data_IF_171623433812
#
_entry.id   IF_171623433812
#
_cell.length_a   1.000
_cell.length_b   1.000
_cell.length_c   1.000
_cell.angle_alpha   90.00
_cell.angle_beta   90.00
_cell.angle_gamma   90.00
#
_symmetry.space_group_name_H-M   'P 1'
#
loop_
_entity.id
_entity.type
_entity.pdbx_description
1 polymer ?
#
# COMPACT_ATOMS: atom_id res chain seq x y z
N UNK A 1 19.89 33.46 9.13
CA UNK A 1 20.07 32.09 8.50
C UNK A 1 20.44 31.12 9.24
N UNK A 2 19.66 30.91 10.85
CA UNK A 2 19.72 30.39 11.80
C UNK A 2 18.82 29.97 11.83
N UNK A 3 18.31 28.45 12.59
CA UNK A 3 17.54 27.72 12.98
C UNK A 3 16.04 27.16 12.17
N UNK A 4 16.41 26.53 11.33
CA UNK A 4 15.69 25.11 11.03
C UNK A 4 16.41 23.92 11.37
N UNK A 5 16.42 23.77 12.68
CA UNK A 5 16.47 22.68 12.95
C UNK A 5 14.91 22.22 13.56
N UNK A 6 14.03 21.19 13.23
CA UNK A 6 12.63 20.93 13.60
C UNK A 6 14.12 20.34 15.58
N UNK A 7 13.50 21.09 16.38
CA UNK A 7 13.41 20.53 17.64
C UNK A 7 12.98 18.94 17.69
N UNK A 8 13.12 18.45 16.92
CA UNK A 8 12.59 16.59 17.43
C UNK A 8 13.00 16.36 18.78
N UNK A 9 11.41 17.27 19.43
CA UNK A 9 11.45 17.05 21.14
C UNK A 9 11.77 15.28 21.34
N UNK A 10 12.28 14.77 22.08
CA UNK A 10 11.99 13.53 22.24
C UNK A 10 10.44 13.06 22.91
N UNK A 11 9.95 13.35 21.74
CA UNK A 11 8.38 12.38 22.00
C UNK A 11 9.31 11.50 21.69
N UNK A 12 8.90 10.37 23.04
CA UNK A 12 9.54 9.19 23.03
C UNK A 12 8.41 8.56 22.27
N UNK A 13 9.30 8.59 21.03
CA UNK A 13 8.30 7.35 19.91
C UNK A 13 7.95 6.07 21.04
N UNK A 14 6.79 5.70 21.04
CA UNK A 14 6.27 4.65 21.60
C UNK A 14 6.66 3.61 21.15
N UNK A 15 8.02 3.35 21.11
CA UNK A 15 8.75 2.16 20.42
C UNK A 15 8.76 0.83 20.96
N UNK A 16 7.63 0.50 20.06
CA UNK A 16 7.63 -0.99 20.20
C UNK A 16 6.56 -1.36 21.89
N UNK A 17 5.35 -2.44 20.96
CA UNK A 17 5.27 -3.62 21.76
C UNK A 17 4.69 -3.45 23.00
N UNK A 18 3.24 -3.69 23.52
CA UNK A 18 2.51 -4.03 24.17
C UNK A 18 3.71 -4.74 24.92
N UNK A 19 4.28 -5.08 26.28
CA UNK A 19 4.53 -6.00 26.52
C UNK A 19 3.63 -7.53 26.41
N UNK A 20 2.88 -7.49 26.28
CA UNK A 20 1.91 -8.49 26.33
C UNK A 20 1.67 -9.43 25.25
N UNK A 21 2.68 -8.92 23.86
CA UNK A 21 2.02 -9.68 22.26
C UNK A 21 3.62 -10.56 22.55
N UNK A 22 2.95 -11.68 22.24
CA UNK A 22 3.98 -12.87 21.87
C UNK A 22 5.01 -12.48 21.59
N UNK A 23 6.49 -12.75 21.20
CA UNK A 23 7.25 -12.75 20.21
C UNK A 23 7.13 -13.19 18.58
N UNK A 24 7.37 -12.38 17.97
CA UNK A 24 6.68 -12.66 16.37
C UNK A 24 8.08 -13.45 15.76
N UNK A 25 7.74 -14.68 15.04
CA UNK A 25 8.40 -15.72 15.20
C UNK A 25 8.55 -15.18 13.28
N UNK A 26 9.58 -15.17 13.18
CA UNK A 26 9.93 -15.38 11.32
C UNK A 26 11.19 -16.87 10.97
N UNK A 27 10.88 -17.38 9.86
CA UNK A 27 11.88 -18.14 9.33
C UNK A 27 13.05 -17.37 8.70
N UNK A 28 12.27 -16.22 7.83
CA UNK A 28 13.58 -15.40 7.53
C UNK A 28 12.66 -14.16 7.03
N UNK A 29 13.82 -13.02 7.12
CA UNK A 29 13.56 -11.67 6.65
C UNK A 29 14.84 -11.30 6.05
N UNK A 30 14.51 -10.33 4.85
CA UNK A 30 15.10 -10.24 3.26
C UNK A 30 14.66 -8.72 3.42
N UNK A 31 15.07 -7.89 2.59
CA UNK A 31 15.15 -6.73 1.80
C UNK A 31 16.16 -6.93 0.34
N UNK A 32 15.32 -6.73 -0.71
CA UNK A 32 15.86 -6.76 -1.86
C UNK A 32 15.21 -5.27 -3.28
N UNK A 33 15.55 -5.03 -4.41
CA UNK A 33 15.71 -4.10 -5.52
C UNK A 33 15.05 -5.01 -6.30
N UNK A 34 13.85 -4.52 -7.05
CA UNK A 34 13.44 -5.72 -7.95
C UNK A 34 12.94 -4.36 -9.23
N UNK A 35 13.20 -4.67 -10.22
CA UNK A 35 13.24 -4.39 -11.74
C UNK A 35 14.14 -3.13 -12.20
N UNK A 36 13.56 -1.90 -12.59
CA UNK A 36 14.55 -0.74 -12.98
C UNK A 36 15.45 -0.77 -13.92
N UNK A 37 15.81 0.45 -15.01
CA UNK A 37 16.19 0.48 -15.97
C UNK A 37 17.70 0.72 -15.63
N UNK A 38 18.62 0.42 -16.66
CA UNK A 38 20.08 0.60 -16.74
C UNK A 38 19.67 2.22 -17.22
N UNK A 39 20.49 3.23 -16.50
CA UNK A 39 20.29 5.07 -17.20
C UNK A 39 21.83 5.68 -17.59
N UNK A 40 22.25 5.46 -18.83
CA UNK A 40 23.63 6.09 -18.45
C UNK A 40 23.52 7.90 -18.52
N UNK A 41 24.98 8.17 -17.69
CA UNK A 41 24.84 9.29 -16.89
C UNK A 41 26.58 9.95 -16.94
N UNK A 42 26.69 10.98 -16.54
CA UNK A 42 28.12 11.46 -16.54
C UNK A 42 28.31 11.79 -15.23
N UNK A 43 29.32 11.39 -14.25
CA UNK A 43 29.48 10.66 -12.99
C UNK A 43 30.49 12.43 -12.58
N UNK A 44 30.29 12.69 -11.16
CA UNK A 44 31.59 13.98 -11.00
C UNK A 44 32.16 14.25 -11.36
N UNK A 45 33.29 13.06 -11.78
CA UNK A 45 34.53 12.92 -12.46
C UNK A 45 34.45 13.61 -14.13
N UNK A 46 33.28 13.54 -14.62
CA UNK A 46 32.98 13.59 -15.83
C UNK A 46 33.32 12.48 -17.06
N UNK A 47 32.94 11.36 -16.21
CA UNK A 47 33.34 9.97 -16.93
C UNK A 47 32.38 9.49 -16.88
N UNK A 48 31.69 8.93 -18.80
CA UNK A 48 30.53 7.53 -18.71
C UNK A 48 30.21 6.77 -17.60
N UNK A 49 28.90 6.68 -16.96
CA UNK A 49 28.80 5.55 -16.15
C UNK A 49 27.57 5.21 -16.69
N UNK A 50 26.80 4.35 -15.78
CA UNK A 50 25.34 4.04 -15.35
C UNK A 50 24.78 3.61 -14.18
N UNK A 51 23.47 4.58 -13.77
CA UNK A 51 22.82 4.19 -12.99
C UNK A 51 21.75 3.20 -13.12
N UNK A 52 20.74 2.78 -12.02
CA UNK A 52 19.58 1.98 -12.24
C UNK A 52 18.87 3.04 -11.48
N UNK A 53 17.84 3.29 -12.10
CA UNK A 53 16.46 4.11 -12.00
C UNK A 53 14.87 3.12 -11.88
N UNK A 54 14.23 3.64 -10.91
CA UNK A 54 13.11 2.97 -11.24
C UNK A 54 12.92 1.72 -10.18
N UNK A 55 14.38 0.92 -9.74
CA UNK A 55 13.74 -0.16 -8.97
C UNK A 55 13.05 -0.14 -7.90
N UNK A 56 12.40 -0.91 -7.55
CA UNK A 56 11.47 -1.00 -6.21
C UNK A 56 12.09 -1.46 -5.36
N UNK A 57 12.32 -1.20 -4.18
CA UNK A 57 12.28 -1.45 -2.99
C UNK A 57 11.26 -2.87 -2.47
N UNK A 58 11.68 -3.76 -1.87
CA UNK A 58 11.07 -5.17 -1.59
C UNK A 58 11.31 -5.60 0.01
N UNK A 59 11.08 -5.38 0.97
CA UNK A 59 10.90 -6.29 2.35
C UNK A 59 10.13 -7.16 2.27
N UNK A 60 10.62 -8.44 2.39
CA UNK A 60 10.11 -10.12 2.79
C UNK A 60 10.55 -10.60 4.16
N UNK A 61 9.24 -10.86 4.13
CA UNK A 61 9.02 -11.51 5.86
C UNK A 61 8.97 -13.09 5.57
N UNK A 62 8.99 -14.06 5.75
CA UNK A 62 9.02 -15.79 5.86
C UNK A 62 8.09 -15.70 7.59
N UNK A 63 7.17 -16.17 7.58
CA UNK A 63 6.68 -16.95 9.23
C UNK A 63 7.47 -18.00 9.11
N UNK A 64 7.78 -18.41 10.79
CA UNK A 64 7.96 -19.54 10.85
C UNK A 64 7.20 -20.62 10.84
N UNK A 65 5.92 -20.62 10.49
CA UNK A 65 4.72 -21.22 10.41
C UNK A 65 4.39 -20.89 9.29
N UNK A 66 4.46 -21.42 8.18
CA UNK A 66 3.76 -20.52 6.97
C UNK A 66 1.97 -21.87 6.89
N UNK A 67 1.15 -20.87 7.26
CA UNK A 67 -0.17 -21.41 7.23
C UNK A 67 -0.87 -21.09 5.81
N UNK A 68 -0.46 -20.58 5.14
CA UNK A 68 -1.33 -19.79 4.10
C UNK A 68 -0.10 -19.98 2.75
N UNK A 69 -0.59 -20.93 1.43
CA UNK A 69 0.27 -21.29 0.35
C UNK A 69 0.50 -20.32 -0.39
N UNK A 70 0.22 -19.01 -0.52
CA UNK A 70 0.24 -18.10 -1.76
C UNK A 70 0.58 -16.74 -0.73
N UNK A 71 2.06 -16.05 -1.17
CA UNK A 71 2.54 -14.87 -0.49
C UNK A 71 1.49 -13.72 -1.02
N UNK A 72 1.59 -12.71 0.18
CA UNK A 72 0.62 -11.52 -0.22
C UNK A 72 1.84 -10.09 -0.58
N UNK A 73 1.27 -9.51 -1.22
CA UNK A 73 2.25 -8.24 -1.41
C UNK A 73 1.42 -6.81 -0.96
N UNK A 74 1.72 -6.07 -0.07
CA UNK A 74 1.07 -5.33 0.09
C UNK A 74 1.56 -3.53 -0.50
N UNK A 75 0.19 -2.85 -1.17
CA UNK A 75 0.81 -1.83 -2.16
C UNK A 75 0.06 -0.51 -1.28
N UNK A 76 0.74 0.28 -0.54
CA UNK A 76 0.53 1.40 0.18
C UNK A 76 -0.03 2.31 -1.14
N UNK A 77 -0.79 3.63 -0.47
CA UNK A 77 -1.82 4.59 -0.94
C UNK A 77 -0.75 5.51 -1.93
N UNK A 78 -1.56 6.63 -2.20
CA UNK A 78 -0.68 8.22 -2.43
C UNK A 78 0.50 8.77 -0.79
N UNK A 79 1.21 9.18 -1.18
CA UNK A 79 1.72 10.04 0.28
C UNK A 79 2.48 9.55 1.34
N UNK A 80 2.37 8.18 0.96
CA UNK A 80 2.52 6.57 1.86
C UNK A 80 3.63 5.79 1.14
N UNK A 81 4.50 4.96 2.02
CA UNK A 81 5.35 3.79 1.68
C UNK A 81 4.60 2.82 2.66
N UNK A 82 5.80 2.00 2.02
CA UNK A 82 5.93 0.52 2.85
C UNK A 82 5.28 0.93 4.50
N UNK A 83 5.93 1.91 4.94
CA UNK A 83 5.95 1.61 6.85
C UNK A 83 3.98 2.11 7.16
N UNK A 84 2.98 2.10 6.11
CA UNK A 84 2.03 2.22 6.19
C UNK A 84 1.38 1.03 6.44
N UNK A 85 2.04 -0.44 6.16
CA UNK A 85 2.27 -2.07 6.70
C UNK A 85 2.55 -2.25 7.67
N UNK A 86 3.78 -1.52 8.07
CA UNK A 86 4.77 -2.16 9.12
C UNK A 86 4.23 -1.56 10.38
N UNK A 87 4.03 -0.81 11.06
CA UNK A 87 3.40 0.17 12.23
C UNK A 87 2.54 1.17 11.95
N UNK A 88 1.43 1.12 13.19
CA UNK A 88 0.68 2.19 13.29
C UNK A 88 1.32 3.77 13.92
N UNK A 89 0.55 4.99 13.63
CA UNK A 89 0.97 5.95 14.20
C UNK A 89 1.05 6.01 15.98
N UNK A 90 0.36 4.79 16.58
CA UNK A 90 0.69 4.83 17.61
C UNK A 90 1.33 3.18 18.62
N UNK A 91 2.06 3.05 17.54
CA UNK A 91 2.97 2.40 17.90
C UNK A 91 2.82 0.77 17.83
N UNK A 92 1.30 0.12 17.29
CA UNK A 92 1.05 -0.76 17.39
C UNK A 92 1.55 -1.84 15.53
N UNK A 93 1.69 -2.91 15.97
CA UNK A 93 1.59 -3.71 14.26
C UNK A 93 0.94 -3.31 13.61
N UNK A 94 1.98 -3.09 11.99
CA UNK A 94 0.81 -2.85 11.01
C UNK A 94 0.26 -4.54 10.42
N UNK A 95 -0.30 -4.44 9.41
CA UNK A 95 -1.27 -5.27 9.02
C UNK A 95 0.01 -6.46 8.23
N UNK A 96 1.09 -6.52 7.78
CA UNK A 96 2.16 -7.05 7.47
C UNK A 96 2.97 -7.92 8.30
N UNK A 97 2.71 -7.50 9.85
CA UNK A 97 3.19 -8.23 10.99
C UNK A 97 2.37 -8.78 11.38
N UNK A 98 1.19 -8.61 11.09
CA UNK A 98 -0.19 -9.20 11.92
C UNK A 98 -0.58 -10.55 10.79
N UNK A 99 0.17 -10.35 9.32
CA UNK A 99 -0.25 -11.22 8.34
C UNK A 99 0.73 -12.38 8.68
N UNK A 100 2.15 -11.93 8.84
CA UNK A 100 3.00 -12.73 9.39
C UNK A 100 2.98 -13.77 10.21
N UNK A 101 2.01 -13.34 11.48
CA UNK A 101 1.76 -13.61 12.55
C UNK A 101 0.61 -14.84 12.35
N UNK A 102 -0.42 -14.36 11.46
CA UNK A 102 -1.52 -15.13 10.26
C UNK A 102 -0.73 -16.54 9.76
N UNK A 103 0.51 -16.36 9.32
CA UNK A 103 1.34 -17.56 8.77
C UNK A 103 1.19 -16.87 7.21
N UNK A 104 1.39 -15.67 7.05
CA UNK A 104 1.53 -15.57 5.61
C UNK A 104 2.93 -15.28 4.64
N UNK A 105 3.16 -15.55 4.17
CA UNK A 105 4.74 -14.99 3.92
C UNK A 105 4.28 -13.88 3.38
N UNK A 106 4.96 -12.61 3.49
CA UNK A 106 4.17 -11.25 2.90
C UNK A 106 5.68 -9.77 2.32
N UNK A 107 5.09 -9.97 1.49
CA UNK A 107 6.04 -8.66 0.97
C UNK A 107 5.76 -7.13 1.30
N UNK A 108 6.38 -6.10 1.58
CA UNK A 108 6.08 -4.35 1.80
C UNK A 108 6.83 -4.46 0.81
N UNK A 109 5.70 -3.72 -0.18
CA UNK A 109 6.74 -2.79 -0.90
C UNK A 109 6.76 -1.25 -0.88
N UNK A 110 8.43 -0.51 -1.37
CA UNK A 110 7.87 1.05 -1.40
C UNK A 110 7.76 1.06 -3.36
N UNK A 111 6.26 1.77 -3.86
CA UNK A 111 6.42 1.81 -5.14
C UNK A 111 7.72 2.84 -5.90
N UNK A 112 7.74 2.54 -7.06
CA UNK A 112 8.87 2.91 -7.84
C UNK A 112 8.93 4.36 -7.50
N UNK A 113 10.04 5.04 -7.10
CA UNK A 113 9.91 6.78 -6.92
C UNK A 113 9.43 7.18 -5.37
N UNK A 114 9.16 6.22 -4.80
CA UNK A 114 8.56 6.55 -3.11
C UNK A 114 9.53 5.75 -2.27
N UNK A 115 9.85 6.38 -0.92
CA UNK A 115 10.52 5.87 0.11
C UNK A 115 11.26 5.62 -0.09
N UNK A 116 11.85 4.26 0.19
CA UNK A 116 13.27 3.24 0.04
C UNK A 116 13.73 3.16 -1.62
N UNK A 117 12.73 3.21 -2.51
CA UNK A 117 12.91 3.25 -3.55
C UNK A 117 12.92 4.64 -4.07
N UNK A 118 13.85 5.62 -3.51
CA UNK A 118 13.63 6.96 -4.03
C UNK A 118 14.62 7.01 -5.47
N UNK A 119 14.45 7.73 -6.52
CA UNK A 119 15.20 7.77 -7.81
C UNK A 119 17.07 8.36 -6.89
N UNK A 120 17.73 8.11 -7.44
CA UNK A 120 18.73 8.66 -8.04
C UNK A 120 18.32 9.15 -9.28
N UNK A 121 18.27 10.82 -9.63
CA UNK A 121 18.19 11.16 -11.19
C UNK A 121 19.72 11.51 -11.77
N UNK A 122 19.95 10.84 -12.58
CA UNK A 122 21.18 11.29 -13.20
C UNK A 122 20.83 12.59 -13.85
N UNK A 123 21.85 13.66 -13.83
CA UNK A 123 21.82 14.88 -14.62
C UNK A 123 21.03 16.00 -13.89
N UNK A 124 21.16 16.24 -12.57
CA UNK A 124 20.71 17.38 -12.08
C UNK A 124 19.10 17.92 -11.87
N UNK A 125 18.67 17.44 -12.71
CA UNK A 125 16.79 17.23 -12.89
C UNK A 125 15.93 17.04 -11.61
N UNK A 126 16.62 17.31 -10.51
CA UNK A 126 16.24 16.49 -9.26
C UNK A 126 14.35 17.55 -9.24
N UNK A 127 13.22 16.37 -9.83
CA UNK A 127 12.45 16.96 -9.24
C UNK A 127 12.07 17.81 -7.59
N UNK A 128 11.75 18.78 -7.52
CA UNK A 128 11.93 19.18 -6.25
C UNK A 128 10.90 18.03 -5.00
N UNK A 129 12.06 17.79 -4.35
CA UNK A 129 11.09 17.13 -3.50
C UNK A 129 9.31 17.55 -2.65
N UNK A 130 8.44 16.70 -3.30
CA UNK A 130 7.46 17.10 -2.69
C UNK A 130 7.54 17.81 -1.07
N UNK A 131 7.46 18.83 -1.13
CA UNK A 131 7.64 19.03 0.53
C UNK A 131 6.18 18.79 1.43
N UNK A 132 7.36 18.89 2.74
CA UNK A 132 6.53 18.42 3.55
C UNK A 132 4.89 19.25 3.76
N UNK A 133 4.56 20.30 3.62
CA UNK A 133 3.63 20.89 3.12
C UNK A 133 2.51 19.86 2.69
N UNK A 134 2.56 19.93 1.63
CA UNK A 134 1.44 18.76 0.79
C UNK A 134 1.39 17.82 1.52
N UNK A 135 2.54 16.88 2.22
CA UNK A 135 1.90 15.56 3.01
C UNK A 135 1.16 16.60 4.52
N UNK A 136 1.73 17.55 4.99
CA UNK A 136 0.63 18.00 6.09
C UNK A 136 -0.19 18.54 5.93
N UNK A 137 -0.73 19.27 4.44
CA UNK A 137 -2.07 19.52 4.59
C UNK A 137 -3.16 18.46 3.99
N UNK A 138 -2.45 17.19 3.81
CA UNK A 138 -2.98 15.99 3.62
C UNK A 138 -3.28 15.46 4.78
N UNK A 139 -3.08 15.72 6.31
CA UNK A 139 -3.37 14.62 7.14
C UNK A 139 -4.37 15.15 7.94
N UNK A 140 -5.65 16.02 7.83
CA UNK A 140 -6.90 16.02 8.22
C UNK A 140 -7.39 15.71 7.20
N UNK A 141 -7.33 15.09 5.91
CA UNK A 141 -7.84 14.10 4.98
C UNK A 141 -7.88 12.47 6.09
N UNK A 142 -6.71 12.15 6.17
CA UNK A 142 -6.64 10.87 6.36
C UNK A 142 -6.30 10.59 8.07
N UNK A 143 -6.49 11.30 9.00
CA UNK A 143 -6.76 11.70 10.45
C UNK A 143 -8.03 11.99 11.03
N UNK A 144 -9.14 11.77 9.86
CA UNK A 144 -10.58 12.73 9.97
C UNK A 144 -10.85 12.68 11.44
N UNK A 145 -11.12 13.65 12.32
CA UNK A 145 -11.95 13.88 13.44
C UNK A 145 -13.32 13.09 13.89
N UNK A 146 -13.24 12.36 15.06
CA UNK A 146 -14.71 11.93 15.43
C UNK A 146 -14.69 10.31 14.77
N UNK A 147 -13.64 9.81 13.88
CA UNK A 147 -13.57 8.46 13.62
C UNK A 147 -12.84 7.69 14.33
N UNK A 148 -12.41 6.39 13.73
CA UNK A 148 -11.30 5.39 14.33
C UNK A 148 -9.94 5.65 14.62
N UNK A 149 -9.55 6.78 14.45
CA UNK A 149 -7.95 7.10 14.32
C UNK A 149 -7.36 7.12 15.75
N UNK A 150 -6.23 6.74 15.49
CA UNK A 150 -5.71 6.84 17.28
C UNK A 150 -5.40 8.19 17.71
N UNK A 151 -5.77 8.35 18.53
CA UNK A 151 -5.30 9.54 19.40
C UNK A 151 -3.57 9.87 19.48
N UNK A 152 -3.46 10.61 18.61
CA UNK A 152 -1.60 10.84 18.25
C UNK A 152 -1.42 11.89 17.82
N UNK A 153 -0.50 12.83 18.07
CA UNK A 153 -0.38 13.86 17.52
C UNK A 153 0.52 13.59 15.35
N UNK A 154 0.18 15.11 15.26
CA UNK A 154 0.35 15.10 13.95
C UNK A 154 1.78 15.07 13.35
N UNK A 155 2.47 15.02 14.24
CA UNK A 155 4.07 14.67 14.00
C UNK A 155 4.72 13.20 14.13
N UNK A 156 3.65 12.42 15.06
CA UNK A 156 3.46 10.56 15.14
C UNK A 156 2.96 10.43 14.35
N UNK A 157 2.33 10.88 13.55
CA UNK A 157 1.50 10.22 11.85
C UNK A 157 2.41 10.79 10.90
N UNK A 158 2.83 12.04 11.51
CA UNK A 158 4.02 12.41 9.74
C UNK A 158 5.19 11.54 10.03
N UNK A 159 5.84 11.31 10.83
CA UNK A 159 6.89 10.65 11.54
C UNK A 159 6.86 9.19 9.91
N UNK A 160 5.72 8.79 9.51
CA UNK A 160 5.04 7.73 9.06
C UNK A 160 5.00 7.88 7.22
N UNK A 161 4.82 9.77 6.70
CA UNK A 161 5.41 9.84 5.60
C UNK A 161 6.54 10.28 5.57
N UNK A 162 6.63 9.79 4.02
CA UNK A 162 7.88 10.70 3.21
C UNK A 162 7.44 11.37 2.23
N UNK A 163 8.25 12.43 0.99
CA UNK A 163 7.82 12.57 0.09
C UNK A 163 7.44 11.89 -1.00
N UNK A 164 5.98 12.14 -1.26
CA UNK A 164 5.90 11.03 -2.38
C UNK A 164 6.21 11.91 -3.67
N UNK A 165 7.58 11.84 -4.44
CA UNK A 165 7.80 12.36 -5.65
C UNK A 165 6.78 11.60 -6.77
N UNK A 166 6.14 10.41 -6.45
CA UNK A 166 5.84 9.98 -7.59
C UNK A 166 4.08 10.37 -7.78
N UNK A 167 3.44 11.33 -7.21
CA UNK A 167 2.03 11.76 -7.04
C UNK A 167 2.51 13.41 -7.79
N UNK A 168 3.42 14.02 -7.10
CA UNK A 168 3.38 15.37 -7.73
C UNK A 168 3.89 15.28 -9.10
N UNK A 169 4.92 13.74 -9.02
CA UNK A 169 5.33 13.92 -11.34
C UNK A 169 3.79 13.56 -11.85
N UNK A 170 2.84 12.60 -11.59
CA UNK A 170 1.80 12.26 -12.13
C UNK A 170 1.13 13.08 -11.99
N UNK A 171 0.61 13.86 -11.30
CA UNK A 171 -0.52 15.34 -11.27
C UNK A 171 0.40 15.99 -12.66
N UNK A 172 1.65 16.83 -12.17
CA UNK A 172 2.16 17.79 -13.26
C UNK A 172 1.99 17.20 -14.44
N UNK A 173 2.53 15.86 -15.13
CA UNK A 173 2.44 15.48 -15.85
C UNK A 173 1.15 15.33 -16.90
N UNK A 174 -0.06 15.67 -15.53
CA UNK A 174 -1.54 15.12 -16.48
C UNK A 174 -2.00 14.06 -17.10
N UNK A 175 -1.26 12.80 -15.74
CA UNK A 175 -1.79 11.65 -15.95
C UNK A 175 -3.45 11.39 -15.22
N UNK A 176 -4.22 10.66 -16.50
CA UNK A 176 -5.85 10.76 -15.59
C UNK A 176 -5.85 9.80 -14.57
N UNK A 177 -4.71 8.86 -14.00
CA UNK A 177 -4.45 7.83 -12.97
C UNK A 177 -3.87 8.48 -11.91
N UNK A 178 -4.16 8.70 -10.62
CA UNK A 178 -3.23 8.49 -9.93
C UNK A 178 -1.99 7.95 -9.48
N UNK A 179 -1.78 6.47 -10.26
CA UNK A 179 -0.48 5.88 -9.92
C UNK A 179 0.32 6.35 -11.37
N UNK A 180 1.48 6.42 -11.02
CA UNK A 180 2.37 6.86 -11.45
C UNK A 180 2.61 5.58 -12.63
N UNK A 181 2.95 5.10 -13.73
CA UNK A 181 2.98 4.39 -14.60
C UNK A 181 4.34 3.74 -14.46
N UNK A 182 5.58 4.39 -13.97
CA UNK A 182 6.75 3.87 -14.34
C UNK A 182 6.84 2.67 -12.44
N UNK A 183 6.07 2.49 -11.53
CA UNK A 183 5.59 1.73 -10.67
C UNK A 183 5.04 0.26 -11.14
N UNK A 184 4.70 0.23 -12.36
CA UNK A 184 4.23 -0.77 -13.04
C UNK A 184 5.48 -2.18 -13.23
N UNK A 185 6.16 -1.32 -13.87
CA UNK A 185 6.84 -2.87 -14.88
C UNK A 185 7.71 -3.40 -13.43
N UNK A 186 8.41 -2.78 -12.23
CA UNK A 186 8.98 -2.99 -11.30
C UNK A 186 8.24 -4.11 -10.42
N UNK A 187 6.42 -3.71 -10.65
CA UNK A 187 5.49 -4.77 -9.41
C UNK A 187 5.59 -5.76 -10.53
N UNK A 188 5.46 -6.24 -11.89
CA UNK A 188 5.22 -7.58 -12.76
C UNK A 188 6.19 -7.89 -12.67
N UNK A 189 7.70 -7.18 -12.11
CA UNK A 189 9.21 -8.30 -12.46
C UNK A 189 8.69 -9.12 -10.98
N UNK A 190 8.55 -7.90 -9.78
CA UNK A 190 8.09 -8.75 -8.85
C UNK A 190 7.26 -10.24 -8.72
N UNK A 191 6.34 -10.04 -9.38
CA UNK A 191 4.90 -10.92 -9.68
C UNK A 191 5.87 -11.82 -10.32
N UNK A 192 6.68 -11.85 -11.60
CA UNK A 192 7.06 -12.51 -12.22
C UNK A 192 8.30 -13.50 -11.58
N UNK A 193 9.09 -12.50 -10.45
CA UNK A 193 10.16 -13.51 -9.79
C UNK A 193 9.74 -14.28 -8.24
N UNK A 194 8.38 -13.97 -7.78
CA UNK A 194 7.57 -15.13 -6.97
C UNK A 194 6.60 -15.90 -7.09
N UNK A 195 5.55 -15.53 -8.01
CA UNK A 195 4.89 -16.46 -8.93
C UNK A 195 3.59 -15.96 -8.09
N UNK A 196 2.64 -16.53 -8.35
CA UNK A 196 1.42 -16.11 -8.79
C UNK A 196 1.44 -15.41 -6.37
N UNK A 197 0.66 -14.25 -6.51
CA UNK A 197 0.39 -13.50 -5.51
C UNK A 197 -0.85 -13.21 -5.09
N UNK A 198 -1.12 -12.61 -3.76
CA UNK A 198 -2.68 -12.01 -3.31
C UNK A 198 -1.90 -9.97 -3.18
N UNK A 199 -2.34 -9.46 -3.98
CA UNK A 199 -2.18 -8.34 -3.37
C UNK A 199 -3.37 -7.41 -2.36
N UNK A 200 -2.65 -6.68 -1.39
CA UNK A 200 -3.55 -5.81 -0.68
C UNK A 200 -3.02 -4.77 -0.98
N UNK A 201 -4.17 -3.91 -1.64
CA UNK A 201 -3.78 -2.64 -1.88
C UNK A 201 -4.60 -1.62 -1.11
N UNK A 202 -4.01 -0.39 -0.73
CA UNK A 202 -4.68 0.86 -0.37
C UNK A 202 -4.89 1.98 -0.94
N UNK A 203 -5.86 2.97 -1.53
CA UNK A 203 -6.36 4.28 -2.17
C UNK A 203 -5.69 3.84 -3.28
N UNK A 204 -4.37 4.81 -4.07
CA UNK A 204 -4.47 5.13 -4.71
C UNK A 204 -3.29 3.86 -5.57
N UNK A 205 -2.66 2.47 -4.53
CA UNK A 205 -2.26 1.60 -4.87
C UNK A 205 -3.25 0.30 -5.37
N UNK A 206 -4.50 0.86 -5.26
CA UNK A 206 -5.44 -0.13 -5.79
C UNK A 206 -5.43 0.26 -7.25
N UNK A 207 -5.46 1.40 -8.14
CA UNK A 207 -5.14 1.30 -9.34
C UNK A 207 -3.67 0.51 -9.58
N UNK A 208 -3.00 0.70 -9.50
CA UNK A 208 -0.93 -0.17 -9.43
C UNK A 208 -1.95 -1.97 -9.47
N UNK A 209 -2.82 -2.04 -8.37
CA UNK A 209 -3.12 -3.72 -8.27
C UNK A 209 -3.90 -3.80 -9.53
N UNK A 210 -4.86 -3.35 -9.83
CA UNK A 210 -5.66 -3.21 -11.11
C UNK A 210 -5.07 -3.50 -12.23
N UNK A 211 -4.29 -2.78 -12.99
CA UNK A 211 -2.76 -2.51 -13.86
C UNK A 211 -2.28 -3.84 -13.89
N UNK A 212 -1.73 -4.13 -12.76
CA UNK A 212 -0.69 -5.37 -12.58
C UNK A 212 -1.91 -6.95 -12.23
N UNK A 213 -3.43 -6.83 -12.52
CA UNK A 213 -4.44 -8.03 -12.73
C UNK A 213 -4.32 -7.89 -13.86
N UNK A 214 -4.61 -6.50 -14.44
CA UNK A 214 -4.78 -6.77 -16.22
C UNK A 214 -3.14 -7.42 -17.35
N UNK A 215 -2.16 -6.88 -16.47
CA UNK A 215 -0.95 -7.29 -17.27
C UNK A 215 -0.44 -8.66 -16.90
N UNK A 216 -0.68 -9.08 -15.58
CA UNK A 216 -0.14 -10.02 -15.62
C UNK A 216 -1.47 -11.21 -14.50
N UNK A 217 -2.47 -11.67 -15.77
CA UNK A 217 -3.83 -11.82 -14.86
C UNK A 217 -3.38 -13.61 -14.59
N UNK A 218 -2.35 -14.18 -14.58
CA UNK A 218 -2.00 -15.36 -13.88
C UNK A 218 -0.97 -15.02 -13.23
N UNK A 219 -0.51 -14.00 -12.19
CA UNK A 219 0.77 -13.60 -11.10
C UNK A 219 -0.13 -12.55 -10.28
N UNK A 220 -1.77 -12.35 -10.65
CA UNK A 220 -2.18 -11.96 -9.02
C UNK A 220 -3.17 -13.11 -8.84
N UNK A 221 -3.20 -13.28 -7.86
CA UNK A 221 -4.44 -14.65 -7.23
C UNK A 221 -5.41 -14.02 -6.86
N UNK A 222 -5.45 -13.15 -6.26
CA UNK A 222 -6.68 -12.15 -5.63
C UNK A 222 -6.46 -11.03 -4.91
N UNK A 223 -7.05 -10.32 -5.37
CA UNK A 223 -7.08 -8.61 -4.94
C UNK A 223 -7.81 -7.92 -3.49
N UNK A 224 -7.14 -7.96 -2.42
CA UNK A 224 -8.21 -7.44 -1.62
C UNK A 224 -6.88 -5.52 -1.18
N UNK A 225 -8.31 -5.10 -1.66
CA UNK A 225 -8.17 -3.64 -2.17
C UNK A 225 -8.76 -2.34 -0.91
N UNK A 226 -8.32 -1.91 -0.56
CA UNK A 226 -8.74 -1.06 1.03
C UNK A 226 -9.13 0.26 0.12
N UNK A 227 -10.53 1.12 0.52
CA UNK A 227 -10.63 2.17 -0.66
C UNK A 227 -10.16 2.68 -1.62
N UNK A 228 -9.74 1.86 -2.70
CA UNK A 228 -8.93 1.66 -3.42
C UNK A 228 -9.73 3.03 -4.66
N UNK A 229 -8.58 3.44 -5.15
CA UNK A 229 -8.99 4.62 -6.46
C UNK A 229 -9.09 4.00 -7.45
N UNK A 230 -10.03 4.80 -8.71
CA UNK A 230 -10.13 4.80 -9.86
C UNK A 230 -10.86 3.14 -10.03
N UNK A 231 -11.41 2.51 -9.27
CA UNK A 231 -11.97 1.38 -9.71
C UNK A 231 -12.78 1.00 -10.59
N UNK A 232 -13.56 1.99 -11.51
CA UNK A 232 -13.78 1.75 -12.96
C UNK A 232 -13.16 1.35 -13.77
N UNK A 233 -12.15 2.35 -13.74
CA UNK A 233 -11.15 2.45 -14.60
C UNK A 233 -10.13 0.96 -14.67
N UNK A 234 -10.13 0.48 -13.64
CA UNK A 234 -9.49 -0.17 -13.46
C UNK A 234 -10.23 -1.66 -13.58
N UNK A 235 -11.10 -2.41 -12.87
CA UNK A 235 -11.84 -3.27 -12.36
C UNK A 235 -12.68 -2.95 -13.03
N UNK A 236 -13.42 -2.25 -13.72
CA UNK A 236 -14.21 -1.91 -15.02
C UNK A 236 -14.67 -2.29 -16.06
N UNK A 237 -12.83 -2.46 -16.44
CA UNK A 237 -12.40 -3.11 -17.20
C UNK A 237 -12.76 -4.40 -18.30
N UNK A 238 -12.84 -4.59 -19.40
CA UNK A 238 -13.61 -5.95 -20.07
C UNK A 238 -12.31 -6.99 -19.81
N UNK A 239 -10.76 -6.70 -20.00
CA UNK A 239 -10.06 -7.52 -20.25
C UNK A 239 -9.74 -7.86 -18.45
N UNK A 240 -10.46 -6.94 -17.30
CA UNK A 240 -9.92 -7.82 -16.24
C UNK A 240 -10.34 -9.09 -15.95
N UNK A 241 -9.57 -9.69 -15.04
CA UNK A 241 -9.27 -11.11 -14.91
C UNK A 241 -10.06 -11.69 -14.26
N UNK A 242 -11.02 -12.80 -14.05
CA UNK A 242 -11.40 -13.55 -13.78
C UNK A 242 -10.48 -13.68 -12.19
N UNK A 243 -10.85 -12.68 -11.32
CA UNK A 243 -9.97 -13.46 -10.09
C UNK A 243 -10.74 -13.03 -8.66
N UNK A 244 -10.70 -13.15 -7.90
CA UNK A 244 -11.37 -12.91 -6.67
C UNK A 244 -11.30 -12.00 -6.08
N UNK A 245 -11.84 -10.58 -5.76
CA UNK A 245 -11.82 -9.24 -5.69
C UNK A 245 -12.92 -9.00 -4.23
N UNK A 246 -11.96 -8.51 -3.35
CA UNK A 246 -12.70 -7.80 -1.69
C UNK A 246 -12.47 -6.47 -2.17
N UNK A 247 -13.15 -5.50 -2.02
CA UNK A 247 -13.14 -4.14 -1.75
C UNK A 247 -13.75 -3.69 -0.44
N UNK A 248 -12.70 -2.96 0.44
CA UNK A 248 -13.07 -2.69 1.80
C UNK A 248 -13.36 -1.43 2.22
N UNK A 249 -14.94 -0.49 2.38
CA UNK A 249 -14.78 0.28 2.79
C UNK A 249 -15.71 0.92 4.14
N UNK A 250 -14.93 2.07 4.44
CA UNK A 250 -15.23 2.86 5.93
C UNK A 250 -16.45 3.48 5.66
N UNK A 251 -17.25 4.26 6.24
CA UNK A 251 -18.04 5.12 6.33
C UNK A 251 -17.52 6.78 6.68
N UNK A 252 -16.89 6.73 7.76
CA UNK A 252 -16.32 8.15 8.01
C UNK A 252 -14.93 8.83 6.81
N UNK A 253 -15.76 8.74 5.41
CA UNK A 253 -15.02 9.84 4.37
C UNK A 253 -15.37 11.14 4.32
N UNK A 254 -14.36 11.70 3.60
CA UNK A 254 -14.62 13.33 3.40
C UNK A 254 -15.59 13.50 2.21
N UNK A 255 -16.42 15.20 2.52
CA UNK A 255 -17.19 15.27 1.45
C UNK A 255 -16.68 16.49 0.61
N UNK A 256 -15.51 16.54 1.03
CA UNK A 256 -14.44 18.14 0.66
C UNK A 256 -14.19 17.79 -0.87
N UNK A 257 -14.49 17.03 -1.63
CA UNK A 257 -13.84 17.24 -2.78
C UNK A 257 -12.72 16.13 -2.78
N UNK A 258 -11.94 15.85 -2.00
CA UNK A 258 -10.68 14.81 -2.67
C UNK A 258 -11.24 13.11 -3.01
N UNK A 259 -10.39 12.84 -3.55
CA UNK A 259 -10.98 12.09 -4.84
C UNK A 259 -12.32 10.74 -4.29
N UNK A 260 -12.07 10.48 -3.05
CA UNK A 260 -13.13 9.29 -2.56
C UNK A 260 -14.46 9.61 -2.02
N UNK A 261 -15.14 9.27 -2.27
CA UNK A 261 -16.63 9.86 -1.72
C UNK A 261 -17.97 8.45 -1.46
N UNK A 262 -18.71 8.98 -0.90
CA UNK A 262 -19.72 7.72 -1.13
C UNK A 262 -19.91 7.15 -2.26
N UNK A 263 -20.11 8.24 -3.30
CA UNK A 263 -20.60 7.56 -4.51
C UNK A 263 -19.53 6.69 -5.16
N UNK A 264 -18.19 6.33 -4.40
CA UNK A 264 -17.23 5.62 -4.91
C UNK A 264 -17.54 4.62 -4.31
N UNK A 265 -17.96 4.12 -3.16
CA UNK A 265 -18.77 3.20 -2.59
C UNK A 265 -20.02 2.37 -3.72
N UNK A 266 -20.79 2.91 -4.13
CA UNK A 266 -22.16 3.06 -4.82
C UNK A 266 -21.43 1.91 -6.38
N UNK A 267 -20.51 2.88 -6.73
CA UNK A 267 -19.99 2.37 -7.90
C UNK A 267 -19.34 1.21 -8.04
N UNK A 268 -18.56 0.48 -6.94
CA UNK A 268 -18.35 -0.48 -6.56
C UNK A 268 -18.92 -1.79 -6.13
N UNK A 269 -19.97 -1.16 -5.69
CA UNK A 269 -21.33 -2.37 -5.29
C UNK A 269 -21.89 -2.75 -6.63
N UNK A 270 -22.04 -1.66 -7.43
CA UNK A 270 -22.61 -1.79 -8.94
C UNK A 270 -21.56 -2.44 -9.54
N UNK A 271 -20.52 -2.25 -9.67
CA UNK A 271 -19.44 -3.31 -10.12
C UNK A 271 -19.67 -4.90 -9.71
N UNK A 272 -19.80 -4.82 -8.22
CA UNK A 272 -19.73 -5.99 -7.23
C UNK A 272 -20.81 -6.76 -8.32
N UNK A 273 -22.19 -6.35 -8.79
CA UNK A 273 -23.82 -7.11 -8.75
C UNK A 273 -23.43 -7.25 -10.63
N UNK A 274 -22.07 -6.28 -11.30
CA UNK A 274 -21.81 -6.78 -12.92
C UNK A 274 -21.13 -8.40 -12.34
N UNK A 275 -20.09 -8.12 -11.69
CA UNK A 275 -18.96 -9.23 -11.60
C UNK A 275 -18.85 -10.29 -10.12
N UNK A 276 -19.40 -11.54 -10.76
CA UNK A 276 -19.56 -12.63 -9.56
C UNK A 276 -18.19 -12.84 -8.81
N UNK A 277 -17.05 -12.42 -9.14
CA UNK A 277 -15.61 -12.78 -8.05
C UNK A 277 -15.72 -11.22 -7.72
N UNK A 278 -16.15 -10.53 -7.69
CA UNK A 278 -16.25 -8.95 -6.85
C UNK A 278 -17.13 -9.09 -5.72
N UNK A 279 -16.71 -8.64 -4.90
CA UNK A 279 -17.57 -8.44 -3.44
C UNK A 279 -17.12 -7.24 -3.07
N UNK A 280 -17.86 -6.64 -2.28
CA UNK A 280 -17.64 -5.35 -1.05
C UNK A 280 -18.06 -5.48 0.14
N UNK A 281 -17.47 -4.98 0.96
CA UNK A 281 -17.53 -4.88 2.25
C UNK A 281 -17.49 -3.55 3.07
N UNK A 282 -18.98 -3.19 2.56
CA UNK A 282 -19.03 -2.29 3.61
C UNK A 282 -18.94 -1.92 5.25
N UNK A 283 -18.42 -1.47 5.64
CA UNK A 283 -18.17 -2.03 7.05
C UNK A 283 -19.13 -1.81 7.93
N UNK A 284 -19.72 -0.34 7.55
CA UNK A 284 -21.46 -0.02 8.41
C UNK A 284 -22.59 -1.28 8.13
N UNK A 285 -22.70 -2.00 7.44
CA UNK A 285 -23.42 -3.27 7.25
C UNK A 285 -23.24 -4.26 7.75
N UNK A 286 -22.34 -4.32 8.77
CA UNK A 286 -21.94 -5.19 9.80
C UNK A 286 -21.63 -4.43 11.07
N UNK A 287 -22.19 -3.37 11.49
CA UNK A 287 -22.36 -2.42 12.61
C UNK A 287 -21.04 -2.05 12.95
N UNK A 288 -20.06 -1.89 12.12
CA UNK A 288 -18.38 -1.27 12.63
C UNK A 288 -18.41 0.08 11.35
N UNK A 289 -18.59 1.00 12.47
CA UNK A 289 -18.64 2.64 11.83
C UNK A 289 -17.60 3.39 12.46
N UNK A 290 -17.28 4.65 11.69
CA UNK A 290 -16.34 5.52 12.24
C UNK A 290 -15.25 5.45 11.73
N UNK A 291 -14.52 4.34 10.40
CA UNK A 291 -13.56 3.85 9.97
C UNK A 291 -13.26 4.98 8.73
N UNK A 292 -12.45 5.95 8.34
CA UNK A 292 -12.12 6.34 7.64
C UNK A 292 -11.03 5.93 6.61
N UNK A 293 -10.33 6.57 5.94
CA UNK A 293 -9.18 6.19 5.00
C UNK A 293 -8.25 5.53 5.20
N UNK A 294 -7.79 5.60 6.51
CA UNK A 294 -6.72 4.61 6.65
C UNK A 294 -7.08 3.73 7.94
N UNK A 295 -7.69 2.74 7.60
CA UNK A 295 -8.62 1.23 8.37
C UNK A 295 -7.45 0.87 8.69
N UNK A 296 -6.39 0.38 7.77
CA UNK A 296 -5.66 -0.45 8.22
C UNK A 296 -4.33 0.71 9.34
N UNK A 297 -4.41 1.34 9.80
CA UNK A 297 -4.00 2.16 11.12
C UNK A 297 -4.62 2.85 12.02
N UNK A 298 -6.06 2.41 11.89
CA UNK A 298 -6.85 2.34 12.60
C UNK A 298 -7.04 1.88 14.24
N UNK A 299 -7.83 2.31 15.04
CA UNK A 299 -7.76 1.38 16.24
C UNK A 299 -8.80 0.24 16.68
N UNK A 300 -9.62 -0.42 15.52
CA UNK A 300 -9.56 -1.62 15.02
C UNK A 300 -9.05 -2.06 13.75
N UNK A 301 -7.82 -1.80 13.56
CA UNK A 301 -6.83 -2.17 12.41
C UNK A 301 -6.59 -3.76 12.59
N UNK A 302 -6.66 -4.14 13.85
CA UNK A 302 -6.06 -5.78 13.78
C UNK A 302 -7.43 -6.33 14.12
N UNK A 303 -8.87 -5.71 13.83
CA UNK A 303 -10.06 -6.92 13.81
C UNK A 303 -9.95 -6.97 12.56
N UNK A 304 -9.62 -5.55 11.26
CA UNK A 304 -9.84 -5.52 9.86
C UNK A 304 -8.96 -6.21 9.42
N UNK A 305 -8.04 -6.88 9.54
CA UNK A 305 -6.86 -7.62 9.08
C UNK A 305 -7.17 -8.99 9.09
N UNK A 306 -7.66 -9.50 10.73
CA UNK A 306 -7.94 -10.55 10.82
C UNK A 306 -9.63 -10.96 9.98
N UNK A 307 -10.05 -10.26 9.77
CA UNK A 307 -11.85 -10.20 8.45
C UNK A 307 -11.03 -10.19 7.15
N UNK A 308 -9.94 -9.94 7.26
CA UNK A 308 -9.16 -9.83 5.44
C UNK A 308 -8.21 -11.06 5.30
N UNK A 309 -7.49 -11.70 6.49
CA UNK A 309 -6.93 -12.94 6.39
C UNK A 309 -8.09 -14.17 6.35
N UNK A 310 -8.99 -13.91 6.88
CA UNK A 310 -9.93 -15.61 6.80
C UNK A 310 -11.04 -15.25 5.15
N UNK A 311 -11.30 -14.16 4.67
CA UNK A 311 -11.60 -13.58 3.67
C UNK A 311 -10.51 -14.51 2.69
N UNK A 312 -9.15 -14.21 2.57
CA UNK A 312 -8.56 -14.68 1.95
C UNK A 312 -8.20 -16.09 2.06
N UNK A 313 -8.57 -16.91 3.15
CA UNK A 313 -8.50 -18.48 2.95
C UNK A 313 -9.79 -19.18 2.40
N UNK A 314 -10.90 -18.28 2.20
CA UNK A 314 -11.98 -18.77 1.44
C UNK A 314 -11.48 -18.16 -0.02
N UNK A 315 -11.17 -17.21 -0.49
CA UNK A 315 -10.99 -16.69 -2.08
C UNK A 315 -10.20 -17.16 -2.31
N UNK A 316 -9.31 -18.02 -1.64
CA UNK A 316 -8.24 -19.23 -2.74
C UNK A 316 -8.14 -20.48 -2.12
N UNK A 317 -8.82 -20.59 -1.30
CA UNK A 317 -8.71 -22.12 -0.95
C UNK A 317 -8.98 -22.98 -2.34
N UNK A 318 -10.36 -22.73 -3.02
CA UNK A 318 -10.05 -23.26 -4.56
C UNK A 318 -9.46 -23.14 -5.33
N UNK A 319 -8.32 -22.51 -5.32
CA UNK A 319 -7.56 -22.66 -6.45
C UNK A 319 -6.50 -23.22 -5.96
N UNK A 320 -6.00 -23.70 -4.97
CA UNK A 320 -5.13 -24.65 -4.10
C UNK A 320 -5.61 -26.12 -4.17
N UNK A 321 -5.29 -26.59 -5.35
CA UNK A 321 -5.45 -28.03 -5.46
C UNK A 321 -5.01 -28.65 -4.51
N UNK A 322 -5.82 -30.14 -4.02
CA UNK A 322 -5.60 -30.64 -2.52
C UNK A 322 -3.82 -30.72 -2.57
N UNK A 323 -3.58 -30.33 -1.23
CA UNK A 323 -2.01 -30.43 -0.96
C UNK A 323 -1.78 -32.18 -0.90
N UNK A 324 -0.72 -32.18 -2.35
CA UNK A 324 -0.73 -33.47 -2.41
C UNK A 324 1.04 -33.71 -1.57
#
# INVERSE_FOLDING_TARGET
MDDFAPNVSEATHPLLRTPESAPLALAAIDSFYVGGERCPFVNAAGDQDEQIVGAMYVQHMVPAERRFPIPVVFIHGGCHTGVTWETTPDGREGWALLFVRGGFETYVIDQAWRGRSAPVLAGGENAPPVTWSAGLSAIPFFTRQGGRFPDVSAEAYAAQFWPDFGILEAMQRGHPGYCDPRALPPLLALLDRIGPAVLVTHSQGGDLGWQAAIHRPVGVAAIYAIEPGITRAGLGQPDFPDIPVRILWGDNLPDDGFALKQSDVAEAQELARLRRNVSVDWLPEHGICGNGHMLMMENNSSELAQRAMAWLHDAVSDRIGPAG
#
